data_IF_676894440833
#
_entry.id   IF_676894440833
#
_cell.length_a   1.000
_cell.length_b   1.000
_cell.length_c   1.000
_cell.angle_alpha   90.00
_cell.angle_beta   90.00
_cell.angle_gamma   90.00
#
_symmetry.space_group_name_H-M   'P 1'
#
loop_
_entity.id
_entity.type
_entity.pdbx_description
1 polymer ?
#
# COMPACT_ATOMS: atom_id res chain seq x y z
N UNK A 1 2.77 14.73 -0.22
CA UNK A 1 1.31 14.46 0.11
C UNK A 1 1.02 12.70 0.67
N UNK A 2 1.80 12.43 1.71
CA UNK A 2 1.72 10.83 2.50
C UNK A 2 -0.13 10.94 3.05
N UNK A 3 -0.56 10.25 1.88
CA UNK A 3 -2.13 9.63 2.46
C UNK A 3 -1.86 8.34 3.43
N UNK A 4 -2.73 8.55 4.50
CA UNK A 4 -2.40 7.38 5.44
C UNK A 4 -3.37 6.18 4.80
N UNK A 5 -3.32 5.12 4.33
CA UNK A 5 -4.31 4.56 3.37
C UNK A 5 -4.24 3.26 4.03
N UNK A 6 -4.02 3.15 4.90
CA UNK A 6 -3.95 1.91 6.09
C UNK A 6 -3.66 2.53 7.28
N UNK A 7 -4.51 2.10 8.36
CA UNK A 7 -4.14 2.20 9.96
C UNK A 7 -3.59 0.60 10.34
N UNK A 8 -2.79 0.10 11.02
CA UNK A 8 -2.99 -1.18 11.53
C UNK A 8 -3.24 -1.30 13.47
N UNK A 9 -3.30 -2.20 14.12
CA UNK A 9 -3.76 -2.64 15.32
C UNK A 9 -2.28 -1.11 16.13
N UNK A 10 -2.35 -0.60 16.87
CA UNK A 10 -3.72 -0.29 17.77
C UNK A 10 -4.53 1.00 16.95
N UNK A 11 -4.05 1.34 15.75
CA UNK A 11 -5.05 2.52 15.61
C UNK A 11 -5.62 2.52 14.42
N UNK A 12 -6.20 1.17 14.75
CA UNK A 12 -7.55 0.46 13.80
C UNK A 12 -7.83 -1.44 14.06
N UNK A 13 -9.39 -0.97 14.03
CA UNK A 13 -9.49 -2.63 14.45
C UNK A 13 -9.08 -3.93 13.53
N UNK A 14 -7.87 -3.77 12.50
CA UNK A 14 -7.14 -4.03 11.41
C UNK A 14 -5.95 -4.78 12.13
N UNK A 15 -5.99 -6.01 11.92
CA UNK A 15 -4.69 -6.46 12.46
C UNK A 15 -4.15 -6.77 11.08
N UNK A 16 -2.88 -7.64 11.73
CA UNK A 16 -1.75 -7.59 10.62
C UNK A 16 -2.15 -9.17 9.43
N UNK A 17 -2.55 -10.02 9.96
CA UNK A 17 -3.17 -10.92 9.37
C UNK A 17 -4.38 -10.50 8.58
N UNK A 18 -5.39 -9.77 8.62
CA UNK A 18 -6.30 -9.19 8.13
C UNK A 18 -5.63 -8.62 6.52
N UNK A 19 -4.16 -7.47 7.14
CA UNK A 19 -3.54 -6.99 6.11
C UNK A 19 -2.80 -8.28 5.01
N UNK A 20 -2.22 -9.29 5.41
CA UNK A 20 -1.92 -10.07 4.50
C UNK A 20 -3.02 -10.91 3.44
N UNK A 21 -3.98 -11.03 4.14
CA UNK A 21 -5.38 -11.37 3.41
C UNK A 21 -5.55 -10.88 2.52
N UNK A 22 -5.73 -9.59 2.74
CA UNK A 22 -6.24 -8.20 1.24
C UNK A 22 -5.13 -8.42 0.56
N UNK A 23 -3.95 -8.60 0.35
CA UNK A 23 -2.94 -8.71 -0.41
C UNK A 23 -1.45 -8.72 0.14
N UNK A 24 -1.53 -8.46 1.26
CA UNK A 24 -0.31 -8.08 1.86
C UNK A 24 0.72 -6.12 1.28
N UNK A 25 1.51 -6.18 2.05
CA UNK A 25 2.27 -4.46 1.54
C UNK A 25 2.61 -4.75 0.26
N UNK A 26 2.87 -5.72 -0.41
CA UNK A 26 3.04 -5.53 -2.08
C UNK A 26 1.48 -5.26 -2.89
N UNK A 27 0.58 -5.18 -2.23
CA UNK A 27 -1.00 -4.97 -2.57
C UNK A 27 -1.00 -3.67 -2.81
N UNK A 28 -0.85 -3.06 -1.30
CA UNK A 28 -0.74 -1.19 -0.58
C UNK A 28 0.10 -1.18 -1.81
N UNK A 29 1.88 -1.52 -1.50
CA UNK A 29 2.34 -0.62 -2.69
C UNK A 29 1.96 -0.46 -4.04
N UNK A 30 1.30 -1.69 -4.60
CA UNK A 30 0.92 -1.59 -5.73
C UNK A 30 -0.35 -0.62 -6.05
N UNK A 31 -1.26 -0.39 -5.04
CA UNK A 31 -2.46 0.65 -5.00
C UNK A 31 -2.02 2.02 -5.37
N UNK A 32 -0.82 2.11 -4.51
CA UNK A 32 -0.01 3.48 -4.18
C UNK A 32 1.14 3.91 -5.30
N UNK A 33 1.77 2.80 -6.10
CA UNK A 33 1.83 2.90 -7.60
C UNK A 33 0.88 3.57 -9.04
N UNK A 34 -0.45 3.43 -8.48
CA UNK A 34 -0.92 4.26 -8.82
C UNK A 34 -1.69 5.40 -9.03
N UNK A 35 -0.60 6.06 -8.08
CA UNK A 35 -0.47 7.72 -7.95
C UNK A 35 0.93 8.10 -8.57
N UNK A 36 0.73 8.97 -9.28
CA UNK A 36 1.88 9.75 -10.08
C UNK A 36 2.72 10.15 -8.70
N UNK A 37 4.14 9.74 -8.79
CA UNK A 37 5.49 10.44 -7.84
C UNK A 37 4.61 10.01 -6.28
N UNK A 38 3.86 9.35 -5.91
CA UNK A 38 4.20 8.50 -5.18
C UNK A 38 4.94 7.36 -4.44
N UNK A 39 5.50 6.94 -5.38
CA UNK A 39 6.74 5.70 -5.31
C UNK A 39 7.87 5.79 -6.72
N UNK A 40 9.15 5.40 -6.01
CA UNK A 40 10.27 5.28 -7.03
C UNK A 40 10.22 4.08 -7.89
N UNK A 41 9.32 4.11 -8.82
CA UNK A 41 9.02 2.35 -9.06
C UNK A 41 10.31 1.88 -10.18
N UNK A 42 11.86 2.36 -10.35
CA UNK A 42 12.52 2.03 -10.78
C UNK A 42 13.62 1.20 -9.51
N UNK A 43 13.61 1.67 -8.11
CA UNK A 43 14.27 1.34 -7.51
C UNK A 43 14.89 0.58 -7.24
N UNK A 44 15.96 -0.22 -7.26
CA UNK A 44 16.59 -1.88 -7.23
C UNK A 44 15.73 -1.77 -5.79
N UNK A 45 15.77 -3.04 -5.86
CA UNK A 45 15.07 -3.84 -4.51
C UNK A 45 16.40 -5.43 -4.28
N UNK A 46 16.69 -6.19 -3.13
CA UNK A 46 17.15 -7.24 -2.42
C UNK A 46 16.77 -8.30 -3.52
N UNK A 47 15.42 -8.28 -4.66
CA UNK A 47 15.42 -9.61 -5.07
C UNK A 47 16.05 -9.43 -6.12
N UNK A 48 16.56 -8.44 -6.40
CA UNK A 48 17.49 -7.89 -7.43
C UNK A 48 16.25 -7.54 -8.94
N UNK A 49 15.22 -7.44 -8.32
CA UNK A 49 13.90 -6.67 -9.54
C UNK A 49 14.12 -4.97 -9.07
N UNK A 50 13.61 -4.35 -9.78
CA UNK A 50 12.75 -2.43 -9.67
C UNK A 50 11.59 -3.39 -8.81
N UNK A 51 11.30 -2.09 -7.58
CA UNK A 51 10.40 -1.80 -6.79
C UNK A 51 8.57 -2.18 -7.60
N UNK A 52 8.81 -1.33 -9.15
CA UNK A 52 8.33 -1.99 -9.87
C UNK A 52 7.31 -3.48 -10.57
N UNK A 53 8.43 -4.08 -10.61
CA UNK A 53 8.47 -5.47 -11.09
C UNK A 53 7.82 -6.49 -10.01
N UNK A 54 8.16 -5.99 -8.63
CA UNK A 54 8.24 -6.73 -7.66
C UNK A 54 6.38 -6.32 -7.21
N UNK A 55 6.08 -5.20 -7.18
CA UNK A 55 4.42 -5.20 -6.96
C UNK A 55 4.17 -5.51 -8.46
N UNK A 56 4.30 -5.26 -9.22
CA UNK A 56 3.44 -6.16 -10.11
C UNK A 56 1.94 -7.06 -10.25
N UNK A 57 1.11 -7.44 -10.53
CA UNK A 57 0.22 -8.10 -10.06
C UNK A 57 -0.18 -8.21 -9.16
N UNK A 58 0.52 -7.75 -8.15
CA UNK A 58 -0.05 -7.57 -6.79
C UNK A 58 -1.66 -7.42 -6.55
N UNK A 59 -2.57 -7.51 -7.23
CA UNK A 59 -3.99 -6.51 -6.73
C UNK A 59 -4.54 -6.53 -5.31
N UNK A 60 -5.07 -5.42 -4.69
CA UNK A 60 -5.66 -5.82 -3.84
C UNK A 60 -7.31 -6.74 -3.54
N UNK A 61 -7.06 -7.31 -2.44
CA UNK A 61 -8.22 -8.21 -2.51
C UNK A 61 -9.54 -8.13 -1.54
N UNK A 62 -9.29 -7.29 -0.59
CA UNK A 62 -10.08 -6.49 0.03
C UNK A 62 -9.82 -5.32 0.33
N UNK A 63 -11.04 -4.22 -0.14
CA UNK A 63 -10.65 -2.65 -0.38
C UNK A 63 -11.45 -2.15 1.11
N UNK A 64 -11.83 -2.96 2.09
CA UNK A 64 -12.13 -2.85 3.58
C UNK A 64 -10.81 -2.48 4.69
N UNK A 65 -10.18 -3.34 3.76
CA UNK A 65 -8.30 -3.09 4.42
C UNK A 65 -7.42 -2.36 4.15
N UNK A 66 -7.31 -2.56 2.73
CA UNK A 66 -6.28 -1.40 1.51
C UNK A 66 -7.15 -0.37 0.76
N UNK A 67 -7.10 0.57 1.74
CA UNK A 67 -7.89 1.44 1.31
C UNK A 67 -7.45 2.16 -0.28
N UNK A 68 -8.53 2.05 -1.15
CA UNK A 68 -8.20 2.97 -2.78
C UNK A 68 -7.52 4.14 -2.65
N UNK A 69 -7.07 4.47 -3.76
CA UNK A 69 -6.08 5.87 -3.86
C UNK A 69 -7.15 7.38 -3.88
N UNK A 70 -8.44 6.78 -4.42
CA UNK A 70 -9.13 8.30 -4.24
C UNK A 70 -9.89 7.79 -2.93
N UNK A 71 -10.06 7.02 -2.08
CA UNK A 71 -10.53 6.93 -0.86
C UNK A 71 -9.67 6.68 0.61
N UNK A 72 -9.02 7.71 0.76
CA UNK A 72 -8.12 7.33 1.66
C UNK A 72 -8.66 7.23 2.91
N UNK A 73 -7.93 6.68 4.05
CA UNK A 73 -8.55 6.33 5.59
C UNK A 73 -8.20 8.25 6.23
N UNK A 74 -7.41 8.55 6.02
CA UNK A 74 -6.97 9.77 6.50
C UNK A 74 -6.07 10.68 5.73
N UNK A 75 -6.39 12.02 5.73
CA UNK A 75 -5.38 13.09 4.90
C UNK A 75 -4.73 13.57 5.49
N UNK A 76 -3.85 12.83 6.84
CA UNK A 76 -2.75 13.42 7.24
C UNK A 76 -1.78 13.77 6.85
N UNK A 77 -1.16 15.15 7.14
CA UNK A 77 0.47 14.99 6.51
C UNK A 77 1.37 14.67 7.88
N UNK A 78 2.19 13.56 7.68
CA UNK A 78 3.16 13.30 8.66
C UNK A 78 4.34 14.45 8.32
N UNK A 79 4.74 15.29 9.38
CA UNK A 79 5.16 16.70 9.66
C UNK A 79 6.49 16.27 9.48
#
# INVERSE_FOLDING_TARGET
>A
MCLIYQKLAPASDVYIEDLHEAGGVTAALNELSKKKGALHLDTMTVTAKTLGENIAGHEVKDYNVIYPIDKPFTEKKAA
#
